data_IF_413286576997
#
_entry.id   IF_413286576997
#
_cell.length_a   1.000
_cell.length_b   1.000
_cell.length_c   1.000
_cell.angle_alpha   90.00
_cell.angle_beta   90.00
_cell.angle_gamma   90.00
#
_symmetry.space_group_name_H-M   'P 1'
#
loop_
_entity.id
_entity.type
_entity.pdbx_description
1 polymer ?
2 non-polymer ?
3 water ?
#
# COMPACT_ATOMS: atom_id res chain seq x y z
N UNK A 7 -24.22 -3.53 8.51
CA UNK A 7 -22.99 -3.66 7.75
C UNK A 7 -22.76 -2.45 6.86
N UNK A 8 -23.80 -2.05 6.14
CA UNK A 8 -23.74 -0.94 5.18
C UNK A 8 -24.06 0.40 5.81
N UNK A 9 -23.70 0.63 7.08
CA UNK A 9 -24.22 1.80 7.77
C UNK A 9 -23.42 3.07 7.47
N UNK A 10 -22.15 2.95 7.04
CA UNK A 10 -21.40 4.10 6.55
C UNK A 10 -21.33 4.15 5.03
N UNK A 11 -22.19 3.42 4.34
CA UNK A 11 -22.19 3.36 2.88
C UNK A 11 -23.46 3.97 2.31
N UNK A 12 -23.34 4.52 1.11
CA UNK A 12 -24.46 5.11 0.38
C UNK A 12 -24.93 4.14 -0.70
N UNK A 13 -26.23 3.90 -0.76
CA UNK A 13 -26.78 3.04 -1.78
C UNK A 13 -26.93 3.83 -3.08
N UNK A 14 -26.38 3.30 -4.17
CA UNK A 14 -26.39 3.95 -5.47
C UNK A 14 -27.39 3.21 -6.35
N UNK A 15 -28.16 3.97 -7.14
CA UNK A 15 -29.10 3.30 -8.03
C UNK A 15 -28.37 2.88 -9.32
N UNK A 16 -28.65 1.68 -9.84
CA UNK A 16 -27.91 1.20 -11.02
C UNK A 16 -28.05 2.07 -12.25
N UNK A 17 -29.13 2.85 -12.37
CA UNK A 17 -29.24 3.75 -13.51
C UNK A 17 -28.18 4.84 -13.50
N UNK A 18 -27.49 5.05 -12.38
CA UNK A 18 -26.45 6.07 -12.30
C UNK A 18 -25.07 5.53 -12.65
N UNK A 19 -24.95 4.25 -12.98
CA UNK A 19 -23.66 3.57 -13.14
C UNK A 19 -23.55 3.07 -14.56
N UNK A 20 -22.42 3.33 -15.20
CA UNK A 20 -22.10 2.86 -16.54
C UNK A 20 -20.76 2.14 -16.44
N UNK A 21 -20.74 0.87 -16.82
CA UNK A 21 -19.48 0.12 -16.87
C UNK A 21 -18.90 0.22 -18.27
N UNK A 22 -17.58 0.40 -18.36
CA UNK A 22 -16.93 0.65 -19.64
C UNK A 22 -15.96 -0.47 -20.00
N UNK A 23 -14.88 -0.65 -19.26
CA UNK A 23 -13.85 -1.63 -19.60
C UNK A 23 -13.52 -2.45 -18.36
N UNK A 24 -13.25 -3.74 -18.53
CA UNK A 24 -12.80 -4.62 -17.42
C UNK A 24 -11.38 -4.19 -17.04
N UNK A 25 -11.10 -3.99 -15.75
CA UNK A 25 -9.72 -3.61 -15.29
C UNK A 25 -9.19 -4.66 -14.32
N UNK A 26 -9.98 -5.63 -13.94
CA UNK A 26 -9.49 -6.66 -13.03
C UNK A 26 -10.55 -7.65 -12.64
N UNK A 27 -10.27 -8.43 -11.62
CA UNK A 27 -11.25 -9.44 -11.20
C UNK A 27 -11.47 -9.40 -9.70
N UNK A 28 -12.71 -9.63 -9.30
CA UNK A 28 -12.99 -9.92 -7.92
C UNK A 28 -13.05 -11.43 -7.70
N UNK A 29 -13.47 -11.78 -6.49
CA UNK A 29 -13.62 -13.18 -6.01
C UNK A 29 -14.69 -13.87 -6.88
N UNK A 30 -15.72 -13.14 -7.33
CA UNK A 30 -16.85 -13.69 -8.07
C UNK A 30 -17.52 -12.60 -8.89
N UNK A 31 -16.75 -12.00 -9.77
CA UNK A 31 -17.20 -10.92 -10.63
C UNK A 31 -16.04 -10.05 -11.03
N UNK A 32 -16.24 -9.30 -12.10
CA UNK A 32 -15.20 -8.46 -12.67
C UNK A 32 -15.13 -7.11 -11.95
N UNK A 33 -13.99 -6.45 -12.08
CA UNK A 33 -13.83 -5.05 -11.71
C UNK A 33 -13.75 -4.24 -12.99
N UNK A 34 -14.48 -3.14 -13.05
CA UNK A 34 -14.56 -2.31 -14.24
C UNK A 34 -14.17 -0.87 -13.94
N UNK A 35 -13.66 -0.20 -14.97
CA UNK A 35 -13.67 1.25 -14.99
C UNK A 35 -15.02 1.71 -15.53
N UNK A 36 -15.57 2.75 -14.93
CA UNK A 36 -16.86 3.24 -15.35
C UNK A 36 -17.07 4.68 -14.98
N UNK A 37 -18.33 5.10 -15.08
CA UNK A 37 -18.73 6.47 -14.77
C UNK A 37 -19.91 6.45 -13.83
N UNK A 38 -19.94 7.41 -12.91
CA UNK A 38 -21.00 7.54 -11.91
C UNK A 38 -21.61 8.94 -12.04
N UNK A 39 -22.94 9.00 -12.15
CA UNK A 39 -23.68 10.27 -12.14
C UNK A 39 -24.23 10.57 -10.76
N UNK A 40 -24.21 11.84 -10.40
CA UNK A 40 -24.91 12.35 -9.23
C UNK A 40 -25.03 13.87 -9.30
N UNK A 45 -19.87 16.57 -14.88
CA UNK A 45 -20.94 16.01 -14.07
C UNK A 45 -20.67 14.54 -13.74
N UNK A 46 -20.36 13.74 -14.76
CA UNK A 46 -20.05 12.33 -14.55
C UNK A 46 -18.66 12.20 -13.94
N UNK A 47 -18.51 11.24 -13.03
CA UNK A 47 -17.29 11.05 -12.26
C UNK A 47 -16.73 9.68 -12.59
N UNK A 48 -15.45 9.55 -12.92
CA UNK A 48 -14.89 8.22 -13.17
C UNK A 48 -14.80 7.41 -11.88
N UNK A 49 -15.10 6.12 -11.98
CA UNK A 49 -15.12 5.22 -10.83
C UNK A 49 -14.55 3.86 -11.21
N UNK A 50 -14.17 3.10 -10.20
CA UNK A 50 -13.90 1.67 -10.34
C UNK A 50 -15.07 0.93 -9.71
N UNK A 51 -15.45 -0.20 -10.32
CA UNK A 51 -16.68 -0.90 -9.98
C UNK A 51 -16.40 -2.39 -9.86
N UNK A 52 -16.55 -2.95 -8.66
CA UNK A 52 -16.40 -4.38 -8.46
C UNK A 52 -17.79 -5.02 -8.37
N UNK A 53 -18.02 -6.04 -9.17
CA UNK A 53 -19.33 -6.69 -9.20
C UNK A 53 -19.31 -8.02 -8.46
N UNK A 54 -20.50 -8.43 -8.02
CA UNK A 54 -20.73 -9.77 -7.51
C UNK A 54 -21.82 -10.39 -8.37
N UNK A 55 -21.43 -11.37 -9.18
CA UNK A 55 -22.28 -11.88 -10.25
C UNK A 55 -23.10 -13.09 -9.84
N UNK A 56 -24.12 -13.35 -10.65
CA UNK A 56 -25.12 -14.37 -10.37
C UNK A 56 -24.46 -15.71 -10.08
N UNK A 57 -24.88 -16.35 -8.99
CA UNK A 57 -24.35 -17.61 -8.57
C UNK A 57 -23.41 -17.53 -7.39
N UNK A 58 -23.12 -16.33 -6.89
CA UNK A 58 -22.24 -16.19 -5.76
C UNK A 58 -22.79 -16.94 -4.56
N UNK A 59 -21.88 -17.42 -3.70
CA UNK A 59 -22.26 -18.18 -2.53
C UNK A 59 -22.61 -17.24 -1.38
N UNK A 60 -23.19 -17.82 -0.32
CA UNK A 60 -23.46 -17.07 0.89
C UNK A 60 -22.19 -16.45 1.47
N UNK A 61 -21.12 -17.25 1.57
CA UNK A 61 -19.86 -16.70 2.08
C UNK A 61 -19.34 -15.57 1.20
N UNK A 62 -19.48 -15.71 -0.11
CA UNK A 62 -19.05 -14.63 -1.00
C UNK A 62 -19.90 -13.37 -0.79
N UNK A 63 -21.21 -13.54 -0.55
CA UNK A 63 -22.04 -12.37 -0.32
C UNK A 63 -21.66 -11.68 0.98
N UNK A 64 -21.43 -12.47 2.03
CA UNK A 64 -21.02 -11.92 3.32
C UNK A 64 -19.71 -11.16 3.19
N UNK A 65 -18.74 -11.74 2.48
CA UNK A 65 -17.44 -11.08 2.35
C UNK A 65 -17.53 -9.82 1.51
N UNK A 66 -18.38 -9.85 0.48
CA UNK A 66 -18.52 -8.71 -0.42
C UNK A 66 -19.18 -7.52 0.28
N UNK A 67 -20.34 -7.74 0.91
CA UNK A 67 -20.97 -6.65 1.65
C UNK A 67 -20.18 -6.27 2.89
N UNK A 68 -19.48 -7.24 3.50
CA UNK A 68 -18.60 -6.89 4.62
C UNK A 68 -17.46 -6.00 4.17
N UNK A 69 -16.93 -6.24 2.96
CA UNK A 69 -15.89 -5.37 2.43
C UNK A 69 -16.42 -3.95 2.22
N UNK A 70 -17.58 -3.83 1.58
CA UNK A 70 -18.16 -2.50 1.38
C UNK A 70 -18.39 -1.81 2.72
N UNK A 71 -18.84 -2.57 3.72
CA UNK A 71 -19.08 -1.99 5.03
C UNK A 71 -17.85 -1.37 5.65
N UNK A 72 -16.72 -2.12 5.63
CA UNK A 72 -15.52 -1.58 6.25
C UNK A 72 -14.98 -0.39 5.45
N UNK A 73 -15.06 -0.46 4.12
CA UNK A 73 -14.58 0.67 3.32
C UNK A 73 -15.41 1.92 3.55
N UNK A 74 -16.71 1.74 3.75
CA UNK A 74 -17.55 2.88 4.05
C UNK A 74 -17.21 3.51 5.38
N UNK A 75 -16.74 2.71 6.34
CA UNK A 75 -16.37 3.26 7.65
C UNK A 75 -15.12 4.12 7.56
N UNK A 76 -14.26 3.88 6.59
CA UNK A 76 -13.01 4.63 6.52
C UNK A 76 -13.25 5.97 5.85
N UNK A 77 -12.84 7.05 6.52
CA UNK A 77 -12.90 8.39 5.96
C UNK A 77 -11.56 9.07 6.26
N UNK A 78 -10.63 8.96 5.33
CA UNK A 78 -9.30 9.53 5.52
C UNK A 78 -8.69 9.88 4.17
N UNK A 79 -7.92 10.95 4.15
CA UNK A 79 -7.25 11.46 2.95
C UNK A 79 -6.38 10.40 2.28
N UNK A 80 -5.86 9.44 3.04
CA UNK A 80 -4.91 8.48 2.50
C UNK A 80 -5.47 7.07 2.44
N UNK A 81 -6.79 6.94 2.38
CA UNK A 81 -7.47 5.66 2.21
C UNK A 81 -8.43 5.81 1.04
N UNK A 82 -8.50 4.78 0.19
CA UNK A 82 -9.38 4.84 -0.97
C UNK A 82 -10.80 5.17 -0.53
N UNK A 83 -11.48 6.02 -1.31
CA UNK A 83 -12.82 6.43 -0.95
C UNK A 83 -13.87 5.58 -1.64
N UNK A 84 -14.84 5.11 -0.85
CA UNK A 84 -16.01 4.41 -1.37
C UNK A 84 -17.05 5.43 -1.81
N UNK A 85 -17.45 5.38 -3.08
CA UNK A 85 -18.55 6.23 -3.54
C UNK A 85 -19.87 5.66 -3.08
N UNK A 86 -20.02 4.34 -3.15
CA UNK A 86 -21.22 3.72 -2.63
C UNK A 86 -21.30 2.28 -3.05
N UNK A 87 -22.48 1.71 -2.86
CA UNK A 87 -22.72 0.29 -3.07
C UNK A 87 -24.06 0.13 -3.74
N UNK A 88 -24.16 -0.89 -4.59
CA UNK A 88 -25.44 -1.37 -5.09
C UNK A 88 -25.66 -2.73 -4.43
N UNK A 89 -26.62 -2.79 -3.50
CA UNK A 89 -26.99 -4.04 -2.85
C UNK A 89 -28.42 -4.46 -3.11
N UNK A 90 -29.28 -3.55 -3.56
CA UNK A 90 -30.70 -3.82 -3.79
C UNK A 90 -30.98 -4.36 -5.19
N UNK A 91 -30.00 -4.38 -6.08
CA UNK A 91 -30.17 -4.85 -7.44
C UNK A 91 -29.01 -5.77 -7.79
N UNK A 92 -29.19 -6.54 -8.84
CA UNK A 92 -28.18 -7.48 -9.32
C UNK A 92 -27.66 -7.03 -10.68
N UNK A 93 -26.34 -7.12 -10.91
CA UNK A 93 -25.33 -7.60 -9.97
C UNK A 93 -25.05 -6.56 -8.89
N UNK A 94 -24.67 -7.01 -7.71
CA UNK A 94 -24.27 -6.08 -6.67
C UNK A 94 -22.93 -5.46 -7.02
N UNK A 95 -22.68 -4.25 -6.50
CA UNK A 95 -21.48 -3.52 -6.87
C UNK A 95 -20.90 -2.76 -5.69
N UNK A 96 -19.56 -2.69 -5.66
CA UNK A 96 -18.82 -1.76 -4.81
C UNK A 96 -18.18 -0.74 -5.73
N UNK A 97 -18.40 0.54 -5.45
CA UNK A 97 -17.97 1.61 -6.36
C UNK A 97 -17.04 2.54 -5.61
N UNK A 98 -15.84 2.74 -6.14
CA UNK A 98 -14.85 3.61 -5.53
C UNK A 98 -14.43 4.71 -6.49
N UNK A 99 -13.71 5.68 -5.94
CA UNK A 99 -13.05 6.67 -6.78
C UNK A 99 -12.05 5.99 -7.71
N UNK A 100 -11.64 6.74 -8.73
CA UNK A 100 -10.73 6.28 -9.76
C UNK A 100 -9.57 7.27 -9.89
N UNK A 101 -8.37 6.75 -10.11
CA UNK A 101 -7.16 7.55 -10.27
C UNK A 101 -6.54 7.27 -11.62
N UNK A 102 -6.44 8.30 -12.46
CA UNK A 102 -5.79 8.13 -13.75
C UNK A 102 -4.33 7.71 -13.64
N UNK A 103 -3.64 8.11 -12.57
CA UNK A 103 -2.25 7.70 -12.38
C UNK A 103 -2.13 6.23 -11.96
N UNK A 104 -3.19 5.63 -11.44
CA UNK A 104 -3.19 4.21 -11.14
C UNK A 104 -2.37 3.81 -9.91
N UNK A 105 -1.94 2.55 -9.91
CA UNK A 105 -1.27 1.96 -8.78
C UNK A 105 0.19 2.42 -8.68
N UNK A 106 0.65 2.56 -7.43
CA UNK A 106 1.93 3.18 -7.14
C UNK A 106 3.11 2.40 -7.69
N UNK A 107 3.04 1.05 -7.67
CA UNK A 107 4.19 0.28 -8.16
C UNK A 107 4.47 0.56 -9.63
N UNK A 108 3.45 0.45 -10.46
CA UNK A 108 3.61 0.71 -11.89
C UNK A 108 3.93 2.18 -12.14
N UNK A 109 3.31 3.08 -11.38
CA UNK A 109 3.56 4.51 -11.51
C UNK A 109 5.04 4.82 -11.33
N UNK A 110 5.66 4.33 -10.27
CA UNK A 110 7.05 4.68 -10.05
C UNK A 110 7.99 4.02 -11.06
N UNK A 111 7.64 2.82 -11.52
CA UNK A 111 8.50 2.16 -12.51
C UNK A 111 8.42 2.87 -13.85
N UNK A 112 7.32 3.56 -14.12
CA UNK A 112 7.13 4.29 -15.36
C UNK A 112 7.62 5.73 -15.27
N UNK A 113 8.04 6.18 -14.10
CA UNK A 113 8.47 7.55 -13.83
C UNK A 113 9.81 7.57 -13.11
N UNK A 114 10.70 6.65 -13.51
CA UNK A 114 11.95 6.45 -12.79
C UNK A 114 12.76 7.75 -12.73
N UNK A 115 13.13 8.14 -11.52
CA UNK A 115 13.98 9.30 -11.29
C UNK A 115 13.31 10.65 -11.47
N UNK A 116 11.98 10.70 -11.58
CA UNK A 116 11.33 11.95 -11.94
C UNK A 116 10.92 12.82 -10.75
N UNK A 117 11.09 12.35 -9.51
CA UNK A 117 10.61 13.08 -8.35
C UNK A 117 11.76 13.48 -7.44
N UNK A 118 11.53 14.51 -6.63
CA UNK A 118 12.50 14.90 -5.63
C UNK A 118 12.38 13.99 -4.41
N UNK A 119 13.45 13.99 -3.61
CA UNK A 119 13.42 13.24 -2.36
C UNK A 119 12.25 13.68 -1.50
N UNK A 120 12.01 14.99 -1.43
CA UNK A 120 10.93 15.49 -0.62
C UNK A 120 9.58 14.98 -1.11
N UNK A 121 9.40 14.88 -2.43
CA UNK A 121 8.17 14.31 -2.97
C UNK A 121 8.02 12.85 -2.58
N UNK A 122 9.09 12.07 -2.71
CA UNK A 122 9.01 10.66 -2.34
C UNK A 122 8.70 10.48 -0.86
N UNK A 123 9.37 11.25 -0.01
CA UNK A 123 9.13 11.15 1.44
C UNK A 123 7.71 11.59 1.76
N UNK A 124 7.19 12.59 1.05
CA UNK A 124 5.80 13.00 1.26
C UNK A 124 4.82 11.90 0.92
N UNK A 125 5.11 11.13 -0.13
CA UNK A 125 4.26 9.98 -0.45
C UNK A 125 4.24 9.01 0.73
N UNK A 126 5.42 8.73 1.28
CA UNK A 126 5.52 7.79 2.40
C UNK A 126 4.79 8.31 3.64
N UNK A 127 4.85 9.61 3.89
CA UNK A 127 4.13 10.17 5.03
C UNK A 127 2.63 9.98 4.88
N UNK A 128 2.11 10.14 3.66
CA UNK A 128 0.70 9.92 3.43
C UNK A 128 0.30 8.47 3.61
N UNK A 129 1.09 7.55 3.06
CA UNK A 129 0.82 6.14 3.29
C UNK A 129 0.83 5.81 4.78
N UNK A 130 1.83 6.30 5.51
CA UNK A 130 1.90 6.06 6.96
C UNK A 130 0.70 6.63 7.68
N UNK A 131 0.21 7.81 7.27
CA UNK A 131 -0.95 8.37 7.95
C UNK A 131 -2.20 7.53 7.68
N UNK A 132 -2.34 7.00 6.47
CA UNK A 132 -3.45 6.11 6.21
C UNK A 132 -3.36 4.84 7.04
N UNK A 133 -2.15 4.29 7.16
CA UNK A 133 -1.95 3.09 7.96
C UNK A 133 -2.16 3.35 9.44
N UNK A 134 -1.74 4.51 9.94
CA UNK A 134 -2.00 4.85 11.35
C UNK A 134 -3.50 4.87 11.61
N UNK A 135 -4.25 5.43 10.67
CA UNK A 135 -5.70 5.46 10.76
C UNK A 135 -6.28 4.05 10.79
N UNK A 136 -5.87 3.19 9.85
CA UNK A 136 -6.37 1.82 9.83
C UNK A 136 -6.04 1.10 11.12
N UNK A 137 -4.80 1.20 11.58
CA UNK A 137 -4.40 0.51 12.80
C UNK A 137 -5.22 1.02 14.00
N UNK A 138 -5.44 2.32 14.07
CA UNK A 138 -6.24 2.91 15.15
C UNK A 138 -7.67 2.41 15.10
N UNK A 139 -8.20 2.20 13.89
CA UNK A 139 -9.53 1.63 13.68
C UNK A 139 -9.55 0.11 13.87
N UNK A 140 -8.43 -0.48 14.32
CA UNK A 140 -8.34 -1.91 14.57
C UNK A 140 -8.50 -2.72 13.29
N UNK A 141 -8.01 -2.18 12.18
CA UNK A 141 -8.03 -2.90 10.91
C UNK A 141 -6.60 -3.27 10.55
N UNK A 142 -6.35 -4.58 10.42
CA UNK A 142 -5.08 -5.10 9.96
C UNK A 142 -5.15 -5.34 8.47
N UNK A 143 -4.24 -4.74 7.72
CA UNK A 143 -4.35 -4.76 6.28
C UNK A 143 -3.98 -6.12 5.69
N UNK A 144 -2.81 -6.64 6.09
CA UNK A 144 -2.27 -7.94 5.71
C UNK A 144 -1.59 -7.99 4.35
N UNK A 145 -1.82 -7.01 3.48
CA UNK A 145 -1.25 -7.04 2.14
C UNK A 145 -0.78 -5.66 1.70
N UNK A 146 -0.14 -4.94 2.61
CA UNK A 146 0.35 -3.61 2.25
C UNK A 146 1.57 -3.76 1.35
N UNK A 147 1.52 -3.10 0.20
CA UNK A 147 2.55 -3.17 -0.85
C UNK A 147 2.21 -2.06 -1.82
N UNK A 148 3.21 -1.60 -2.57
CA UNK A 148 2.94 -0.50 -3.50
C UNK A 148 1.85 -0.85 -4.52
N UNK A 149 1.72 -2.14 -4.87
CA UNK A 149 0.67 -2.53 -5.81
C UNK A 149 -0.73 -2.29 -5.29
N UNK A 150 -0.88 -2.12 -3.97
CA UNK A 150 -2.17 -1.86 -3.37
C UNK A 150 -2.38 -0.40 -2.98
N UNK A 151 -1.61 0.52 -3.56
CA UNK A 151 -1.69 1.93 -3.24
C UNK A 151 -1.98 2.67 -4.53
N UNK A 152 -2.96 3.57 -4.49
CA UNK A 152 -3.33 4.38 -5.65
C UNK A 152 -2.76 5.78 -5.49
N UNK A 153 -2.42 6.43 -6.61
CA UNK A 153 -1.83 7.77 -6.61
C UNK A 153 -2.75 8.71 -7.37
N UNK A 154 -3.15 9.81 -6.72
CA UNK A 154 -3.99 10.77 -7.44
C UNK A 154 -3.15 11.83 -8.17
N UNK A 155 -3.82 12.80 -8.78
CA UNK A 155 -3.14 13.81 -9.57
C UNK A 155 -2.56 14.94 -8.74
N UNK A 156 -2.61 14.80 -7.41
CA UNK A 156 -1.85 15.65 -6.51
C UNK A 156 -0.72 14.88 -5.84
N UNK A 157 -0.42 13.68 -6.34
CA UNK A 157 0.61 12.81 -5.76
C UNK A 157 0.20 12.23 -4.40
N UNK A 158 -1.08 12.28 -4.06
CA UNK A 158 -1.55 11.76 -2.78
C UNK A 158 -1.79 10.27 -2.92
N UNK A 159 -1.21 9.52 -2.00
CA UNK A 159 -1.33 8.06 -2.00
C UNK A 159 -2.52 7.61 -1.16
N UNK A 160 -3.29 6.69 -1.73
CA UNK A 160 -4.49 6.14 -1.10
C UNK A 160 -4.31 4.63 -0.91
N UNK A 161 -4.22 4.20 0.35
CA UNK A 161 -4.16 2.78 0.65
C UNK A 161 -5.45 2.10 0.22
N UNK A 162 -5.29 0.95 -0.47
CA UNK A 162 -6.38 0.18 -1.02
C UNK A 162 -6.07 -1.28 -0.78
N UNK A 163 -6.96 -2.16 -1.23
CA UNK A 163 -6.67 -3.59 -1.21
C UNK A 163 -7.38 -4.22 -2.40
N UNK A 164 -6.60 -4.59 -3.40
CA UNK A 164 -7.16 -5.13 -4.61
C UNK A 164 -7.34 -6.64 -4.58
N UNK A 165 -7.03 -7.27 -3.46
CA UNK A 165 -7.04 -8.73 -3.38
C UNK A 165 -5.78 -9.32 -3.98
N UNK A 166 -5.59 -10.61 -3.70
CA UNK A 166 -4.35 -11.28 -4.10
C UNK A 166 -4.44 -11.84 -5.52
N UNK A 186 2.35 -13.08 -0.53
CA UNK A 186 3.33 -12.00 -0.72
C UNK A 186 4.47 -12.09 0.28
N UNK A 187 5.23 -13.20 0.18
CA UNK A 187 6.27 -13.51 1.15
C UNK A 187 7.18 -12.31 1.37
N UNK A 188 7.59 -11.63 0.28
CA UNK A 188 8.61 -10.60 0.35
C UNK A 188 8.17 -9.36 1.11
N UNK A 189 6.87 -9.18 1.30
CA UNK A 189 6.33 -8.04 2.03
C UNK A 189 5.87 -8.40 3.44
N UNK A 190 5.95 -9.66 3.84
CA UNK A 190 5.27 -10.13 5.03
C UNK A 190 6.25 -10.35 6.18
N UNK A 191 5.86 -9.94 7.37
CA UNK A 191 6.71 -10.08 8.53
C UNK A 191 6.93 -11.56 8.89
N UNK A 192 8.05 -11.89 9.53
CA UNK A 192 8.33 -13.30 9.82
C UNK A 192 7.26 -14.00 10.63
N UNK A 193 6.69 -13.33 11.65
CA UNK A 193 5.70 -14.00 12.48
C UNK A 193 4.43 -14.27 11.71
N UNK A 194 4.12 -13.44 10.73
CA UNK A 194 2.93 -13.66 9.92
C UNK A 194 3.12 -14.86 9.00
N UNK A 195 4.32 -15.00 8.43
CA UNK A 195 4.63 -16.17 7.61
C UNK A 195 4.69 -17.42 8.46
N UNK A 196 5.38 -17.35 9.60
CA UNK A 196 5.67 -18.55 10.38
C UNK A 196 4.43 -19.10 11.05
N UNK A 197 3.64 -18.25 11.70
CA UNK A 197 2.53 -18.74 12.49
C UNK A 197 1.24 -17.97 12.31
N UNK A 198 1.13 -17.20 11.24
CA UNK A 198 -0.12 -16.57 10.82
C UNK A 198 -0.53 -15.44 11.74
N UNK A 199 0.45 -14.83 12.40
CA UNK A 199 0.17 -13.71 13.30
C UNK A 199 0.21 -12.40 12.52
N UNK A 200 -0.95 -11.94 12.09
CA UNK A 200 -1.06 -10.69 11.34
C UNK A 200 -1.58 -9.63 12.29
N UNK A 201 -0.82 -8.56 12.46
CA UNK A 201 -1.20 -7.46 13.34
C UNK A 201 -0.76 -6.16 12.69
N UNK A 202 -1.08 -5.04 13.34
CA UNK A 202 -0.57 -3.78 12.83
C UNK A 202 0.96 -3.72 12.86
N UNK A 203 1.61 -4.55 13.69
CA UNK A 203 3.07 -4.60 13.67
C UNK A 203 3.61 -5.39 12.47
N UNK A 204 2.89 -6.41 11.99
CA UNK A 204 3.29 -7.00 10.72
C UNK A 204 3.01 -6.04 9.57
N UNK A 205 1.97 -5.20 9.69
CA UNK A 205 1.79 -4.16 8.68
C UNK A 205 2.95 -3.16 8.68
N UNK A 206 3.53 -2.88 9.85
CA UNK A 206 4.71 -2.00 9.92
C UNK A 206 5.89 -2.60 9.15
N UNK A 207 6.12 -3.91 9.29
CA UNK A 207 7.15 -4.54 8.46
C UNK A 207 6.87 -4.30 6.98
N UNK A 208 5.63 -4.55 6.55
CA UNK A 208 5.27 -4.31 5.16
C UNK A 208 5.51 -2.87 4.75
N UNK A 209 5.17 -1.93 5.64
CA UNK A 209 5.41 -0.53 5.36
C UNK A 209 6.88 -0.25 5.10
N UNK A 210 7.77 -0.87 5.87
CA UNK A 210 9.19 -0.71 5.58
C UNK A 210 9.55 -1.16 4.17
N UNK A 211 8.98 -2.30 3.73
CA UNK A 211 9.19 -2.74 2.35
C UNK A 211 8.65 -1.71 1.38
N UNK A 212 7.46 -1.15 1.65
CA UNK A 212 6.92 -0.12 0.80
C UNK A 212 7.85 1.09 0.73
N UNK A 213 8.44 1.49 1.87
CA UNK A 213 9.42 2.58 1.83
C UNK A 213 10.53 2.26 0.84
N UNK A 214 11.03 1.03 0.88
CA UNK A 214 12.10 0.64 -0.03
C UNK A 214 11.62 0.64 -1.47
N UNK A 215 10.40 0.16 -1.72
CA UNK A 215 9.83 0.24 -3.08
C UNK A 215 9.77 1.69 -3.57
N UNK A 216 9.31 2.60 -2.73
CA UNK A 216 9.19 3.99 -3.16
C UNK A 216 10.56 4.58 -3.47
N UNK A 217 11.50 4.42 -2.53
CA UNK A 217 12.81 5.05 -2.70
C UNK A 217 13.61 4.46 -3.86
N UNK A 218 13.29 3.25 -4.31
CA UNK A 218 13.94 2.63 -5.47
C UNK A 218 13.16 2.79 -6.76
N UNK A 219 12.04 3.50 -6.73
CA UNK A 219 11.18 3.62 -7.92
C UNK A 219 10.65 2.26 -8.39
N UNK A 220 10.25 1.43 -7.43
CA UNK A 220 9.55 0.20 -7.76
C UNK A 220 10.42 -0.99 -8.04
N UNK A 221 11.61 -1.06 -7.45
CA UNK A 221 12.42 -2.26 -7.59
C UNK A 221 11.77 -3.45 -6.89
N UNK A 222 12.06 -4.64 -7.39
CA UNK A 222 11.54 -5.84 -6.77
C UNK A 222 12.30 -6.13 -5.48
N UNK A 223 11.63 -6.20 -4.33
CA UNK A 223 12.34 -6.51 -3.09
C UNK A 223 13.10 -7.84 -3.20
N UNK A 224 14.38 -7.79 -2.84
CA UNK A 224 15.28 -8.96 -2.80
C UNK A 224 15.62 -9.47 -4.20
N UNK A 225 15.30 -8.70 -5.24
CA UNK A 225 15.65 -9.01 -6.64
C UNK A 225 15.26 -10.44 -6.96
N UNK A 226 16.16 -11.25 -7.50
CA UNK A 226 15.82 -12.57 -8.00
C UNK A 226 15.85 -13.66 -6.94
N UNK A 227 16.05 -13.32 -5.67
CA UNK A 227 16.00 -14.35 -4.63
C UNK A 227 14.64 -15.02 -4.65
N UNK A 228 14.62 -16.34 -4.47
CA UNK A 228 13.37 -17.08 -4.37
C UNK A 228 12.73 -16.81 -3.01
N UNK A 229 11.44 -17.17 -2.89
CA UNK A 229 10.74 -16.98 -1.63
C UNK A 229 11.45 -17.68 -0.47
N UNK A 230 11.95 -18.90 -0.70
CA UNK A 230 12.65 -19.63 0.37
C UNK A 230 13.97 -18.95 0.70
N UNK A 231 14.67 -18.44 -0.31
CA UNK A 231 15.92 -17.71 -0.09
C UNK A 231 15.68 -16.42 0.68
N UNK A 232 14.58 -15.71 0.40
CA UNK A 232 14.26 -14.49 1.16
C UNK A 232 14.05 -14.82 2.63
N UNK A 233 13.24 -15.82 2.92
CA UNK A 233 12.97 -16.16 4.32
C UNK A 233 14.23 -16.61 5.04
N UNK A 234 15.06 -17.41 4.39
CA UNK A 234 16.35 -17.83 4.98
C UNK A 234 17.23 -16.58 5.24
N UNK A 235 17.33 -15.67 4.29
CA UNK A 235 18.16 -14.49 4.51
C UNK A 235 17.65 -13.68 5.69
N UNK A 236 16.34 -13.46 5.75
CA UNK A 236 15.74 -12.71 6.84
C UNK A 236 16.03 -13.39 8.17
N UNK A 237 15.84 -14.71 8.23
CA UNK A 237 16.07 -15.42 9.48
C UNK A 237 17.53 -15.37 9.90
N UNK A 238 18.44 -15.29 8.94
CA UNK A 238 19.87 -15.14 9.23
C UNK A 238 20.26 -13.70 9.52
N UNK A 239 19.32 -12.76 9.54
CA UNK A 239 19.59 -11.38 9.88
C UNK A 239 19.88 -10.44 8.74
N UNK A 240 19.86 -10.92 7.49
CA UNK A 240 20.08 -10.03 6.37
C UNK A 240 18.86 -9.17 6.12
N UNK A 241 19.10 -7.95 5.64
CA UNK A 241 18.04 -6.99 5.36
C UNK A 241 18.36 -6.31 4.04
N UNK A 242 17.33 -5.76 3.41
CA UNK A 242 17.56 -5.05 2.15
C UNK A 242 18.57 -3.92 2.36
N UNK A 243 19.49 -3.72 1.42
CA UNK A 243 20.45 -2.62 1.53
C UNK A 243 19.82 -1.28 1.15
N UNK A 244 20.56 -0.21 1.41
CA UNK A 244 19.98 1.09 1.15
C UNK A 244 19.73 1.30 -0.34
N UNK A 245 18.61 1.91 -0.70
CA UNK A 245 18.44 2.41 -2.06
C UNK A 245 19.50 3.46 -2.38
N UNK A 246 19.69 3.71 -3.68
CA UNK A 246 20.54 4.81 -4.10
C UNK A 246 19.86 6.13 -3.78
N UNK A 247 20.67 7.13 -3.43
CA UNK A 247 20.19 8.49 -3.19
C UNK A 247 19.24 8.59 -2.00
N UNK A 248 19.40 7.68 -1.00
CA UNK A 248 18.38 7.59 0.05
C UNK A 248 18.83 8.33 1.28
N UNK A 249 18.00 9.21 1.84
CA UNK A 249 18.37 9.86 3.10
C UNK A 249 18.66 8.84 4.19
N UNK A 250 19.71 9.14 4.97
CA UNK A 250 20.10 8.28 6.07
C UNK A 250 18.92 8.03 7.00
N UNK A 251 18.16 9.08 7.32
CA UNK A 251 17.05 8.93 8.26
C UNK A 251 15.99 7.99 7.72
N UNK A 252 15.76 7.99 6.40
CA UNK A 252 14.76 7.13 5.80
C UNK A 252 15.20 5.67 5.83
N UNK A 253 16.47 5.41 5.51
CA UNK A 253 16.96 4.04 5.61
C UNK A 253 16.95 3.54 7.04
N UNK A 254 17.31 4.39 8.00
CA UNK A 254 17.25 3.98 9.40
C UNK A 254 15.84 3.60 9.80
N UNK A 255 14.86 4.38 9.33
CA UNK A 255 13.47 4.09 9.66
C UNK A 255 13.01 2.77 9.06
N UNK A 256 13.32 2.51 7.80
CA UNK A 256 12.88 1.23 7.24
C UNK A 256 13.55 0.07 7.97
N UNK A 257 14.80 0.24 8.39
CA UNK A 257 15.48 -0.82 9.13
C UNK A 257 14.79 -1.13 10.45
N UNK A 258 14.27 -0.10 11.12
CA UNK A 258 13.53 -0.32 12.36
C UNK A 258 12.24 -1.08 12.11
N UNK A 259 11.60 -0.84 10.96
CA UNK A 259 10.38 -1.56 10.63
C UNK A 259 10.64 -3.04 10.47
N UNK A 260 11.88 -3.43 10.20
CA UNK A 260 12.24 -4.82 9.94
C UNK A 260 12.89 -5.49 11.14
N UNK A 261 12.59 -5.02 12.34
CA UNK A 261 13.07 -5.71 13.53
C UNK A 261 12.43 -7.09 13.59
N UNK A 262 13.25 -8.11 13.88
CA UNK A 262 12.72 -9.46 14.01
C UNK A 262 11.67 -9.54 15.12
N UNK A 263 11.98 -8.93 16.26
CA UNK A 263 11.09 -8.92 17.42
C UNK A 263 9.98 -7.92 17.15
N UNK A 264 8.75 -8.42 17.04
CA UNK A 264 7.62 -7.59 16.67
C UNK A 264 7.45 -6.39 17.61
N UNK A 265 7.66 -6.60 18.91
CA UNK A 265 7.46 -5.53 19.87
C UNK A 265 8.47 -4.40 19.73
N UNK A 266 9.60 -4.63 19.07
CA UNK A 266 10.60 -3.58 18.94
C UNK A 266 10.33 -2.64 17.78
N UNK A 267 9.43 -2.99 16.88
CA UNK A 267 9.16 -2.15 15.73
C UNK A 267 8.44 -0.87 16.17
N UNK A 268 8.64 0.23 15.45
CA UNK A 268 7.83 1.42 15.70
C UNK A 268 6.37 1.15 15.45
N UNK A 269 5.51 1.89 16.15
CA UNK A 269 4.10 1.91 15.81
C UNK A 269 3.89 2.93 14.69
N UNK A 270 2.74 2.86 14.00
CA UNK A 270 2.51 3.81 12.92
C UNK A 270 2.51 5.25 13.41
N UNK A 271 2.08 5.50 14.65
CA UNK A 271 2.16 6.86 15.18
C UNK A 271 3.60 7.36 15.22
N UNK A 272 4.54 6.48 15.59
CA UNK A 272 5.94 6.86 15.63
C UNK A 272 6.45 7.16 14.23
N UNK A 273 6.04 6.33 13.26
CA UNK A 273 6.45 6.52 11.86
C UNK A 273 5.95 7.86 11.34
N UNK A 274 4.67 8.15 11.54
CA UNK A 274 4.13 9.42 11.07
C UNK A 274 4.86 10.59 11.70
N UNK A 275 5.09 10.51 13.02
CA UNK A 275 5.78 11.60 13.72
C UNK A 275 7.18 11.84 13.14
N UNK A 276 7.93 10.77 12.91
CA UNK A 276 9.28 10.89 12.38
C UNK A 276 9.26 11.50 10.98
N UNK A 277 8.39 11.01 10.11
CA UNK A 277 8.34 11.51 8.74
C UNK A 277 7.89 12.96 8.69
N UNK A 278 6.91 13.34 9.52
CA UNK A 278 6.50 14.74 9.63
C UNK A 278 7.68 15.63 10.02
N UNK A 279 8.48 15.20 10.99
CA UNK A 279 9.58 16.02 11.45
C UNK A 279 10.64 16.16 10.36
N UNK A 280 10.90 15.10 9.61
CA UNK A 280 11.87 15.18 8.52
C UNK A 280 11.39 16.14 7.43
N UNK A 281 10.11 16.08 7.08
CA UNK A 281 9.58 16.95 6.03
C UNK A 281 9.58 18.41 6.49
N UNK A 282 9.26 18.67 7.76
CA UNK A 282 9.17 20.04 8.24
C UNK A 282 10.53 20.67 8.49
N UNK A 283 11.60 19.87 8.54
CA UNK A 283 12.98 20.36 8.57
C UNK A 283 13.73 19.66 7.43
N UNK A 284 13.47 20.04 6.18
CA UNK A 284 13.90 19.20 5.05
C UNK A 284 15.40 19.09 4.88
N UNK A 285 16.20 19.98 5.48
CA UNK A 285 17.65 19.78 5.43
C UNK A 285 18.06 18.45 6.05
N UNK A 286 17.23 17.89 6.93
CA UNK A 286 17.51 16.59 7.53
C UNK A 286 17.60 15.49 6.49
N UNK A 287 16.99 15.68 5.33
CA UNK A 287 16.97 14.65 4.29
C UNK A 287 18.17 14.73 3.36
N UNK A 288 19.04 15.73 3.53
CA UNK A 288 20.17 15.88 2.63
C UNK A 288 21.32 14.92 2.96
N UNK A 289 21.37 14.42 4.19
CA UNK A 289 22.38 13.45 4.59
C UNK A 289 21.97 12.07 4.06
N UNK A 290 22.81 11.48 3.21
CA UNK A 290 22.45 10.24 2.51
C UNK A 290 23.18 9.05 3.10
N UNK A 291 22.49 7.92 3.16
CA UNK A 291 23.12 6.66 3.52
C UNK A 291 24.07 6.23 2.40
N UNK A 292 25.19 5.63 2.80
CA UNK A 292 26.19 5.15 1.86
C UNK A 292 25.60 4.02 1.01
N UNK A 293 25.64 4.17 -0.30
CA UNK A 293 25.17 3.14 -1.20
C UNK A 293 26.29 2.17 -1.50
N UNK A 294 26.04 0.87 -1.31
CA UNK A 294 27.04 -0.15 -1.55
C UNK A 294 27.01 -0.55 -3.02
N UNK A 295 28.00 -0.15 -3.82
CA UNK A 295 27.94 -0.46 -5.26
C UNK A 295 28.22 -1.94 -5.50
N UNK A 296 27.41 -2.54 -6.35
CA UNK A 296 27.71 -3.90 -6.82
C UNK A 296 28.87 -3.88 -7.78
N UNK A 297 28.90 -2.89 -8.67
CA UNK A 297 29.90 -2.79 -9.73
C UNK A 297 30.65 -1.48 -9.54
N UNK A 298 31.97 -1.56 -9.60
CA UNK A 298 32.83 -0.39 -9.57
C UNK A 298 33.52 -0.26 -10.92
N UNK A 299 33.58 0.96 -11.44
CA UNK A 299 34.23 1.24 -12.71
C UNK A 299 35.52 2.01 -12.42
N UNK A 300 36.60 1.59 -13.06
CA UNK A 300 37.89 2.24 -12.93
C UNK A 300 38.08 3.21 -14.08
N UNK A 301 38.25 4.49 -13.75
CA UNK A 301 38.45 5.53 -14.74
C UNK A 301 39.59 6.43 -14.26
N UNK A 302 40.36 6.99 -15.20
CA UNK A 302 41.57 7.78 -14.89
C UNK A 302 41.29 8.98 -14.00
#
# INVERSE_FOLDING_TARGET
>A
GDPNQAVLKFTTEIHPSCVTRQKVIGAGEFGEVYKGMLKTSSGKKEVPVAIKTLKAGYTEKQRVDFLGEAGIMGQFSHHNIIRLEGVISKYKPMMIITEYMENGALDKFLREKDGEFSVLQLVGMLRGIAAGMKYLANMNYVHRDLAARNILVNSNLVCKVSDFGLSRVLEDDPEATYTTSGGKIPIRWTAPEAISYRKFTSASDVWSFGIVMWEVMTYGERPYWELSNHEVMKAINDGFRLPTPMDCPSAIYQLMMQCWQQERARRPKFADIVSILDKLIRAPDSLKTLADFDPRVSIRLPSTSG
#
